data_IF_557436497369
#
_entry.id   IF_557436497369
#
_cell.length_a   1.000
_cell.length_b   1.000
_cell.length_c   1.000
_cell.angle_alpha   90.00
_cell.angle_beta   90.00
_cell.angle_gamma   90.00
#
_symmetry.space_group_name_H-M   'P 1'
#
loop_
_entity.id
_entity.type
_entity.pdbx_description
1 polymer ?
#
# COMPACT_ATOMS: atom_id res chain seq x y z
N UNK A 1 -39.49 14.26 -9.77
CA UNK A 1 -38.94 14.96 -8.81
C UNK A 1 -38.14 13.39 -7.55
N UNK A 2 -37.75 12.58 -7.76
CA UNK A 2 -36.66 11.24 -6.98
C UNK A 2 -35.98 12.80 -5.95
N UNK A 3 -36.45 12.13 -4.83
CA UNK A 3 -35.82 13.00 -3.16
C UNK A 3 -34.38 12.08 -3.19
N UNK A 4 -33.72 13.32 -3.72
CA UNK A 4 -32.29 13.76 -3.66
C UNK A 4 -31.65 14.34 -2.31
N UNK A 5 -32.30 13.45 -1.56
CA UNK A 5 -32.18 13.99 0.03
C UNK A 5 -31.82 12.57 0.53
N UNK A 6 -30.64 12.14 1.20
CA UNK A 6 -30.21 11.52 1.81
C UNK A 6 -30.66 9.89 1.63
N UNK A 7 -30.50 9.05 0.46
CA UNK A 7 -30.09 7.26 0.69
C UNK A 7 -29.26 6.91 1.35
N UNK A 8 -29.82 6.34 2.69
CA UNK A 8 -29.33 6.59 4.38
C UNK A 8 -28.64 4.60 3.64
N UNK A 9 -27.30 4.81 3.10
CA UNK A 9 -27.08 3.27 3.03
C UNK A 9 -26.83 2.60 4.66
N UNK A 10 -27.84 1.68 4.08
CA UNK A 10 -27.55 0.44 5.10
C UNK A 10 -26.77 -0.68 5.21
N UNK A 11 -25.73 -0.44 6.24
CA UNK A 11 -24.77 -2.00 6.23
C UNK A 11 -25.27 -2.59 7.11
N UNK A 12 -25.78 -4.37 6.96
CA UNK A 12 -25.94 -5.33 7.38
C UNK A 12 -25.02 -5.68 8.47
N UNK A 13 -25.21 -5.80 9.90
CA UNK A 13 -24.36 -6.75 10.73
C UNK A 13 -24.45 -7.70 10.68
N UNK A 14 -24.20 -8.61 9.90
CA UNK A 14 -24.02 -9.82 9.67
C UNK A 14 -23.57 -9.56 8.33
N UNK A 15 -22.94 -9.03 7.59
CA UNK A 15 -21.63 -8.71 6.63
C UNK A 15 -21.13 -7.90 6.70
N UNK A 16 -19.67 -8.75 7.50
CA UNK A 16 -18.46 -8.51 8.16
C UNK A 16 -17.66 -7.63 6.74
N UNK A 17 -18.01 -8.18 5.45
CA UNK A 17 -17.24 -7.43 4.19
C UNK A 17 -17.52 -5.66 4.33
N UNK A 18 -19.07 -5.66 4.37
CA UNK A 18 -19.24 -4.03 4.27
C UNK A 18 -19.44 -3.64 5.30
N UNK A 19 -18.98 -4.08 6.68
CA UNK A 19 -18.34 -3.66 7.65
C UNK A 19 -17.29 -2.90 7.70
N UNK A 20 -16.20 -3.92 7.21
CA UNK A 20 -14.52 -3.36 6.90
C UNK A 20 -14.27 -2.77 5.81
N UNK A 21 -15.35 -2.69 4.72
CA UNK A 21 -15.42 -1.41 4.15
C UNK A 21 -15.62 0.10 4.71
N UNK A 22 -16.42 -0.21 5.15
CA UNK A 22 -16.78 1.46 5.96
C UNK A 22 -15.47 1.74 7.12
N UNK A 23 -15.37 0.48 7.86
CA UNK A 23 -13.96 0.75 8.61
C UNK A 23 -12.80 1.18 8.44
N UNK A 24 -12.61 0.81 6.91
CA UNK A 24 -11.42 0.70 5.81
C UNK A 24 -11.25 1.96 6.02
N UNK A 25 -11.84 2.90 5.18
CA UNK A 25 -12.29 4.02 4.66
C UNK A 25 -12.32 4.76 5.50
N UNK A 26 -12.62 4.64 7.02
CA UNK A 26 -12.85 5.80 8.38
C UNK A 26 -11.07 5.86 8.59
N UNK A 27 -10.73 4.69 9.06
CA UNK A 27 -9.75 4.12 9.44
C UNK A 27 -8.22 5.00 8.20
N UNK A 28 -8.50 4.95 6.90
CA UNK A 28 -7.72 5.40 5.97
C UNK A 28 -7.65 7.25 6.10
N UNK A 29 -9.10 7.42 6.25
CA UNK A 29 -9.72 8.82 6.03
C UNK A 29 -9.01 9.92 7.40
N UNK A 30 -8.74 9.25 8.42
CA UNK A 30 -8.24 9.65 9.70
C UNK A 30 -6.90 9.99 9.74
N UNK A 31 -6.66 8.92 9.07
CA UNK A 31 -4.68 8.61 8.94
C UNK A 31 -4.11 9.40 7.77
N UNK A 32 -5.10 10.05 6.97
CA UNK A 32 -4.77 11.13 6.08
C UNK A 32 -4.71 12.54 6.98
N UNK A 33 -5.75 12.59 7.65
CA UNK A 33 -5.45 13.50 8.47
C UNK A 33 -4.16 13.46 9.18
N UNK A 34 -4.64 12.96 9.85
CA UNK A 34 -2.98 12.37 10.85
C UNK A 34 -1.86 12.56 10.26
N UNK A 35 -1.17 12.13 9.05
CA UNK A 35 0.06 12.59 8.53
C UNK A 35 0.51 13.41 8.01
N UNK A 36 -1.00 14.49 7.39
CA UNK A 36 -1.20 15.61 7.02
C UNK A 36 -0.66 17.00 7.97
N UNK A 37 -1.38 16.43 9.08
CA UNK A 37 -0.89 17.15 10.42
C UNK A 37 0.38 17.31 11.21
N UNK A 38 0.55 15.84 11.30
CA UNK A 38 2.28 15.93 11.97
C UNK A 38 3.66 16.13 10.68
N UNK A 39 2.93 16.73 9.33
CA UNK A 39 3.94 17.50 8.71
C UNK A 39 4.72 18.62 9.14
N UNK A 40 3.96 19.24 10.20
CA UNK A 40 4.37 20.44 11.02
C UNK A 40 5.60 19.69 12.31
N UNK A 41 5.37 18.68 12.62
CA UNK A 41 6.00 17.80 13.99
C UNK A 41 7.29 17.55 13.61
N UNK A 42 7.48 17.81 12.36
CA UNK A 42 9.03 16.82 11.71
C UNK A 42 9.93 18.06 11.12
N UNK A 43 11.23 17.57 10.93
CA UNK A 43 11.89 18.71 9.83
C UNK A 43 11.66 18.57 8.60
N UNK A 44 11.88 19.66 7.79
CA UNK A 44 11.54 19.78 6.40
C UNK A 44 12.12 18.50 5.63
N UNK A 45 13.39 17.82 5.47
CA UNK A 45 13.65 17.34 4.84
C UNK A 45 12.24 15.58 4.90
N UNK A 46 10.99 15.56 6.01
CA UNK A 46 10.67 14.28 5.99
C UNK A 46 9.55 14.79 5.98
N UNK A 47 9.00 16.28 5.43
CA UNK A 47 7.56 16.78 5.25
C UNK A 47 6.68 15.90 3.87
N UNK A 48 7.92 15.33 3.27
CA UNK A 48 7.80 14.75 1.84
C UNK A 48 6.98 13.75 1.99
N UNK A 49 8.18 12.95 2.78
CA UNK A 49 7.28 12.02 3.10
C UNK A 49 6.03 11.62 3.88
N UNK A 50 5.63 12.58 5.11
CA UNK A 50 4.54 12.56 5.66
C UNK A 50 3.17 13.02 4.68
N UNK A 51 3.94 13.94 3.23
CA UNK A 51 2.61 14.20 2.50
C UNK A 51 1.99 12.95 1.38
N UNK A 52 3.11 12.03 1.38
CA UNK A 52 3.05 10.88 0.72
C UNK A 52 2.28 9.61 1.10
N UNK A 53 2.25 9.71 2.98
CA UNK A 53 1.44 9.15 3.30
C UNK A 53 0.32 9.44 3.89
N UNK A 54 -0.08 10.68 3.39
CA UNK A 54 -1.24 11.45 3.66
C UNK A 54 -1.87 11.28 2.26
N UNK A 55 -1.21 11.35 0.88
CA UNK A 55 -1.78 11.05 -0.05
C UNK A 55 -2.11 9.61 -0.21
N UNK A 56 -1.07 8.30 0.31
CA UNK A 56 -1.42 7.03 -0.19
C UNK A 56 -2.82 7.08 1.03
N UNK A 57 -3.23 7.37 1.91
CA UNK A 57 -4.11 7.07 2.66
C UNK A 57 -5.08 7.47 2.55
N UNK A 58 -5.24 9.29 2.05
CA UNK A 58 -6.47 9.97 1.29
C UNK A 58 -7.12 9.31 -0.25
N UNK A 59 -6.19 8.89 -0.80
CA UNK A 59 -6.56 8.14 -2.10
C UNK A 59 -7.26 7.18 -1.84
N UNK A 60 -6.42 5.89 -1.14
CA UNK A 60 -7.37 5.16 -0.59
C UNK A 60 -8.84 5.22 0.46
N UNK A 61 -8.55 6.20 1.09
CA UNK A 61 -9.96 6.49 1.49
C UNK A 61 -11.46 6.98 0.76
N UNK A 62 -10.75 7.62 -0.58
CA UNK A 62 -12.09 7.98 -1.26
C UNK A 62 -12.33 6.71 -2.25
N UNK A 63 -11.25 5.94 -2.53
CA UNK A 63 -11.65 4.81 -3.24
C UNK A 63 -12.61 3.57 -2.23
N UNK A 64 -12.60 3.46 -0.78
CA UNK A 64 -13.20 3.07 -0.22
C UNK A 64 -14.95 3.51 0.25
N UNK A 65 -14.68 4.78 -0.23
CA UNK A 65 -15.92 5.43 -0.26
C UNK A 65 -16.69 5.03 -0.88
N UNK A 66 -16.36 4.71 -1.89
CA UNK A 66 -16.85 4.07 -3.18
C UNK A 66 -17.05 2.95 -3.67
N UNK A 67 -16.19 1.79 -3.15
CA UNK A 67 -16.10 0.64 -3.07
C UNK A 67 -17.31 -0.31 -1.98
N UNK A 68 -17.44 0.49 -0.70
CA UNK A 68 -18.42 0.31 0.30
C UNK A 68 -19.89 0.32 -0.81
N UNK A 69 -20.30 1.40 -1.50
CA UNK A 69 -21.54 1.77 -2.23
C UNK A 69 -21.46 0.31 -3.25
N UNK A 70 -20.64 0.43 -4.07
CA UNK A 70 -20.68 -0.55 -4.90
C UNK A 70 -20.92 -2.12 -4.12
N UNK A 71 -20.27 -2.33 -3.08
CA UNK A 71 -20.17 -3.87 -3.13
C UNK A 71 -21.61 -4.46 -2.32
N UNK A 72 -22.14 -2.72 -1.16
CA UNK A 72 -23.57 -2.67 -0.64
C UNK A 72 -24.60 -3.26 -1.81
N UNK A 73 -24.27 -2.65 -2.95
CA UNK A 73 -25.12 -2.86 -4.07
C UNK A 73 -25.64 -3.91 -5.08
N UNK A 74 -24.31 -4.36 -5.18
CA UNK A 74 -24.12 -5.62 -6.21
C UNK A 74 -23.73 -6.71 -5.69
N UNK A 75 -23.14 -6.59 -4.12
CA UNK A 75 -22.60 -8.53 -3.39
C UNK A 75 -21.34 -8.33 -4.57
N UNK A 76 -20.77 -7.52 -5.40
CA UNK A 76 -19.21 -8.24 -6.09
C UNK A 76 -17.86 -7.78 -5.87
N UNK A 77 -17.27 -7.64 -5.97
CA UNK A 77 -15.51 -7.14 -5.38
C UNK A 77 -15.58 -6.77 -6.22
N UNK A 78 -15.14 -5.55 -5.88
CA UNK A 78 -15.26 -4.23 -6.82
C UNK A 78 -13.79 -4.16 -7.63
N UNK A 79 -13.12 -5.00 -7.93
CA UNK A 79 -11.68 -4.72 -9.11
C UNK A 79 -11.32 -3.78 -9.33
N UNK A 80 -12.15 -3.13 -10.64
CA UNK A 80 -11.66 -2.34 -10.97
C UNK A 80 -11.43 -0.71 -10.25
N UNK A 81 -12.33 -0.73 -9.24
CA UNK A 81 -11.80 0.28 -8.31
C UNK A 81 -10.56 0.29 -7.30
N UNK A 82 -10.35 -1.09 -7.19
CA UNK A 82 -9.25 -1.34 -6.07
C UNK A 82 -7.66 -1.35 -7.23
N UNK A 83 -7.69 -1.69 -8.79
CA UNK A 83 -6.93 -1.89 -9.40
C UNK A 83 -6.70 -0.08 -9.50
N UNK A 84 -7.67 1.16 -9.89
CA UNK A 84 -7.07 1.90 -9.23
C UNK A 84 -6.54 2.58 -8.27
N UNK A 85 -7.22 2.25 -7.20
CA UNK A 85 -6.96 2.88 -6.24
C UNK A 85 -5.00 2.57 -5.98
N UNK A 86 -4.67 0.89 -6.19
CA UNK A 86 -3.08 0.31 -6.08
C UNK A 86 -2.20 1.52 -7.49
N UNK A 87 -3.23 1.15 -8.06
CA UNK A 87 -2.15 2.08 -9.23
C UNK A 87 -1.71 3.90 -8.99
N UNK A 88 -2.73 4.18 -8.43
CA UNK A 88 -2.17 5.53 -7.74
C UNK A 88 -1.27 5.67 -6.40
N UNK A 89 -1.40 4.27 -5.48
CA UNK A 89 -0.85 4.48 -4.64
C UNK A 89 0.39 3.64 -4.03
N UNK A 90 0.63 2.60 -4.89
CA UNK A 90 1.70 1.88 -5.26
C UNK A 90 3.07 2.48 -5.57
N UNK A 91 2.67 3.22 -6.69
CA UNK A 91 3.95 4.79 -7.18
C UNK A 91 4.05 5.30 -5.96
N UNK A 92 3.21 5.92 -5.15
CA UNK A 92 3.36 6.37 -4.17
C UNK A 92 4.49 5.52 -2.82
N UNK A 93 3.77 4.24 -2.59
CA UNK A 93 4.45 3.64 -1.99
C UNK A 93 5.64 3.40 -1.92
N UNK A 94 6.66 3.21 -3.46
CA UNK A 94 7.76 3.16 -3.82
C UNK A 94 8.85 4.27 -4.00
N UNK A 95 8.23 5.08 -4.02
CA UNK A 95 8.71 6.88 -3.98
C UNK A 95 9.04 6.97 -2.86
N UNK A 96 8.28 6.19 -1.66
CA UNK A 96 8.96 6.95 -0.40
C UNK A 96 10.18 5.62 -0.41
N UNK A 97 10.17 4.61 -0.54
CA UNK A 97 11.78 3.91 -0.47
C UNK A 97 12.86 5.13 -1.51
N UNK A 98 12.61 5.18 -2.19
CA UNK A 98 13.33 6.21 -3.00
C UNK A 98 13.64 7.27 -1.81
N UNK A 99 12.83 8.07 -1.29
CA UNK A 99 12.82 9.09 -0.42
C UNK A 99 13.63 8.85 0.86
N UNK A 100 13.77 7.81 1.88
CA UNK A 100 14.10 7.32 2.63
C UNK A 100 15.84 7.03 2.63
N UNK A 101 16.04 6.48 0.84
CA UNK A 101 17.28 6.18 0.71
C UNK A 101 17.86 7.08 0.23
N UNK A 102 17.24 8.44 -0.48
CA UNK A 102 17.98 9.56 -1.45
C UNK A 102 19.20 10.21 -0.55
N UNK A 103 19.06 10.48 0.96
CA UNK A 103 20.25 10.96 1.24
C UNK A 103 21.33 10.34 0.97
N UNK A 104 21.30 8.63 0.97
CA UNK A 104 22.83 7.76 1.24
C UNK A 104 22.69 7.32 -0.13
N UNK A 105 22.69 8.61 -1.36
CA UNK A 105 23.26 8.41 -2.68
C UNK A 105 21.66 7.89 -3.95
N UNK A 106 20.39 7.86 -3.24
CA UNK A 106 19.91 7.15 -4.46
C UNK A 106 20.04 7.85 -5.21
N UNK A 107 19.84 7.50 -7.00
CA UNK A 107 19.64 8.17 -7.95
C UNK A 107 18.30 8.60 -8.66
N UNK A 108 17.89 9.32 -9.22
CA UNK A 108 16.52 9.16 -10.24
C UNK A 108 15.92 7.99 -10.82
N UNK A 109 17.71 7.87 -11.54
CA UNK A 109 17.59 5.74 -12.13
C UNK A 109 16.46 5.02 -10.98
N UNK A 110 17.06 4.93 -9.98
CA UNK A 110 16.29 3.84 -8.73
C UNK A 110 14.85 4.16 -8.62
N UNK A 111 14.28 5.14 -8.70
CA UNK A 111 13.01 6.02 -8.37
C UNK A 111 12.16 4.77 -9.65
N UNK A 112 13.36 5.36 -11.20
CA UNK A 112 11.82 4.87 -12.20
C UNK A 112 12.03 3.38 -12.61
N UNK A 113 13.35 2.86 -11.89
CA UNK A 113 13.37 1.07 -12.21
C UNK A 113 11.94 0.69 -10.96
N UNK A 114 11.38 1.35 -9.97
CA UNK A 114 10.98 1.16 -8.87
C UNK A 114 9.07 1.23 -9.59
N UNK A 115 9.08 2.87 -9.97
CA UNK A 115 8.02 2.94 -10.59
C UNK A 115 7.28 2.03 -12.20
N UNK A 116 8.50 1.56 -13.03
CA UNK A 116 8.56 0.68 -13.86
C UNK A 116 7.79 -0.63 -13.52
N UNK A 117 8.37 -0.76 -12.33
CA UNK A 117 7.89 -2.60 -11.61
C UNK A 117 6.89 -2.19 -11.58
N UNK A 118 6.40 -1.47 -10.42
CA UNK A 118 4.99 -1.14 -10.16
C UNK A 118 4.11 -1.31 -11.20
N UNK A 119 4.29 -0.49 -12.26
CA UNK A 119 3.16 -0.34 -13.21
C UNK A 119 3.39 -1.46 -13.80
N UNK A 120 4.14 -2.72 -14.30
CA UNK A 120 4.11 -3.93 -15.16
C UNK A 120 3.63 -4.89 -13.85
N UNK A 121 3.64 -4.68 -12.74
CA UNK A 121 3.07 -5.33 -11.85
C UNK A 121 1.31 -5.25 -12.13
N UNK A 122 1.17 -4.06 -11.59
CA UNK A 122 -0.56 -3.74 -11.71
C UNK A 122 -1.35 -4.29 -12.99
N UNK A 123 -0.40 -3.50 -14.26
CA UNK A 123 -1.01 -3.57 -15.49
C UNK A 123 -1.50 -4.99 -15.94
N UNK A 124 -0.11 -6.05 -15.33
CA UNK A 124 -0.40 -7.47 -15.70
C UNK A 124 -1.98 -8.28 -14.52
N UNK A 125 -1.40 -7.62 -13.51
CA UNK A 125 -2.76 -7.88 -12.54
C UNK A 125 -3.47 -7.52 -13.25
N UNK A 126 -4.26 -6.42 -13.63
CA UNK A 126 -5.34 -5.71 -13.82
C UNK A 126 -5.61 -6.51 -14.72
N UNK A 127 -4.83 -6.95 -16.20
CA UNK A 127 -5.46 -7.56 -17.24
C UNK A 127 -5.90 -9.25 -17.32
N UNK A 128 -5.32 -9.68 -16.15
CA UNK A 128 -5.11 -11.22 -15.66
C UNK A 128 -6.71 -10.93 -14.57
N UNK A 129 -6.52 -10.19 -13.89
CA UNK A 129 -7.68 -10.37 -13.15
C UNK A 129 -9.64 -9.62 -13.67
N UNK A 130 -9.15 -8.54 -14.61
CA UNK A 130 -10.28 -7.93 -15.03
C UNK A 130 -10.91 -8.11 -15.86
N UNK A 131 -10.13 -9.15 -16.81
CA UNK A 131 -10.00 -9.73 -18.24
C UNK A 131 -10.34 -11.02 -18.34
N UNK A 132 -10.10 -11.82 -17.27
CA UNK A 132 -9.97 -13.06 -17.65
C UNK A 132 -11.09 -13.90 -17.98
N UNK A 133 -10.75 -14.49 -18.92
CA UNK A 133 -11.38 -16.26 -19.76
C UNK A 133 -11.71 -16.95 -18.42
N UNK A 134 -11.65 -17.16 -17.48
CA UNK A 134 -11.92 -18.46 -16.96
C UNK A 134 -10.99 -19.45 -16.58
N UNK A 135 -10.03 -19.29 -17.75
CA UNK A 135 -8.96 -20.21 -17.81
C UNK A 135 -7.78 -20.04 -16.50
N UNK A 136 -7.18 -21.40 -16.44
CA UNK A 136 -6.38 -21.49 -16.04
C UNK A 136 -4.87 -21.02 -16.65
N UNK A 137 -4.83 -21.21 -17.66
CA UNK A 137 -3.57 -20.92 -18.81
C UNK A 137 -3.78 -18.85 -18.66
N UNK A 138 -4.79 -18.40 -18.73
CA UNK A 138 -5.10 -16.83 -18.73
C UNK A 138 -4.25 -16.26 -17.21
N UNK A 139 -4.89 -16.73 -16.25
CA UNK A 139 -4.80 -16.59 -14.69
C UNK A 139 -2.59 -17.08 -14.68
N UNK A 140 -2.35 -17.61 -14.94
CA UNK A 140 -0.94 -18.41 -14.97
C UNK A 140 -0.03 -17.67 -15.79
N UNK A 141 -0.69 -16.97 -16.61
CA UNK A 141 0.32 -16.19 -17.63
C UNK A 141 0.28 -15.12 -17.30
N UNK A 142 -0.82 -14.03 -17.05
CA UNK A 142 -0.70 -12.63 -16.73
C UNK A 142 -0.25 -12.45 -14.74
N UNK A 143 -0.81 -13.13 -14.26
CA UNK A 143 0.00 -13.57 -12.74
C UNK A 143 1.56 -13.55 -12.54
N UNK A 144 1.99 -14.58 -13.63
CA UNK A 144 3.57 -14.45 -13.27
C UNK A 144 3.88 -13.47 -13.95
N UNK A 145 3.13 -12.39 -15.30
CA UNK A 145 4.14 -11.40 -15.95
C UNK A 145 4.00 -10.22 -14.58
N UNK A 146 3.18 -10.35 -14.18
CA UNK A 146 2.74 -9.38 -12.63
C UNK A 146 3.75 -9.70 -11.62
N UNK A 147 3.93 -11.02 -11.51
CA UNK A 147 4.80 -11.33 -9.90
C UNK A 147 6.07 -10.78 -10.44
N UNK A 148 7.04 -10.64 -11.45
CA UNK A 148 7.73 -10.23 -12.51
C UNK A 148 8.78 -8.62 -11.69
N UNK A 149 6.97 -7.63 -11.24
CA UNK A 149 7.72 -6.81 -11.32
C UNK A 149 7.61 -6.37 -9.58
N UNK A 150 6.32 -7.64 -9.22
CA UNK A 150 6.42 -7.80 -7.58
C UNK A 150 8.05 -7.97 -6.62
N UNK A 151 8.39 -9.33 -7.33
CA UNK A 151 9.44 -9.70 -7.42
C UNK A 151 10.66 -8.76 -6.92
N UNK A 152 10.96 -7.51 -8.68
CA UNK A 152 11.73 -7.06 -8.63
C UNK A 152 11.81 -5.79 -7.27
N UNK A 153 10.50 -5.41 -7.38
CA UNK A 153 10.40 -4.11 -5.85
C UNK A 153 10.77 -4.78 -4.43
N UNK A 154 10.65 -6.58 -4.34
CA UNK A 154 10.88 -7.13 -2.97
C UNK A 154 11.84 -7.41 -3.12
N UNK A 155 12.97 -7.83 -4.17
CA UNK A 155 14.18 -8.01 -4.40
C UNK A 155 15.02 -6.60 -4.05
N UNK A 156 14.79 -5.34 -4.62
CA UNK A 156 15.32 -4.43 -4.24
C UNK A 156 15.33 -4.17 -3.13
N UNK A 157 13.98 -3.87 -2.19
CA UNK A 157 13.95 -3.57 -0.41
C UNK A 157 14.57 -4.57 0.34
N UNK A 158 14.76 -5.96 0.13
CA UNK A 158 15.68 -6.82 0.91
C UNK A 158 17.53 -6.65 0.98
N UNK A 159 17.58 -7.06 -0.91
CA UNK A 159 19.02 -7.65 -0.87
C UNK A 159 19.24 -6.28 -2.13
N UNK A 160 18.61 -6.02 -2.91
CA UNK A 160 18.91 -4.78 -4.01
C UNK A 160 19.32 -3.45 -3.57
N UNK A 161 19.24 -2.83 -4.79
CA UNK A 161 19.56 -1.33 -4.42
C UNK A 161 18.98 -0.51 -3.28
N UNK A 162 17.54 -0.49 -3.05
CA UNK A 162 17.36 -0.22 -1.61
C UNK A 162 18.12 -0.55 -0.66
N UNK A 163 18.05 -2.04 -0.13
CA UNK A 163 18.41 -2.49 0.94
C UNK A 163 20.13 -1.97 1.24
N UNK A 164 20.83 -1.76 0.18
CA UNK A 164 22.11 -1.76 -0.17
C UNK A 164 22.34 0.00 0.38
N UNK A 165 21.73 0.72 0.34
CA UNK A 165 21.63 2.00 0.28
C UNK A 165 20.75 2.60 1.44
N UNK A 166 20.26 2.09 2.27
CA UNK A 166 19.88 2.08 3.31
C UNK A 166 21.18 1.28 4.22
N UNK A 167 21.69 0.01 4.00
CA UNK A 167 22.46 0.03 4.87
C UNK A 167 24.08 1.13 4.77
N UNK A 168 24.12 1.46 3.79
CA UNK A 168 25.01 2.63 3.80
C UNK A 168 24.58 4.31 4.70
N UNK A 169 23.43 3.81 5.09
CA UNK A 169 22.63 4.79 5.64
C UNK A 169 23.13 5.43 6.58
N UNK A 170 23.82 6.68 7.38
CA UNK A 170 23.56 6.97 8.62
C UNK A 170 23.67 6.93 9.72
N UNK A 171 21.95 6.31 8.80
CA UNK A 171 20.93 6.60 10.55
C UNK A 171 20.02 5.28 10.62
N UNK A 172 20.24 4.78 11.14
CA UNK A 172 19.80 3.60 12.39
C UNK A 172 18.53 3.91 12.17
N UNK A 173 17.46 4.80 12.23
CA UNK A 173 15.87 4.50 12.03
C UNK A 173 15.89 4.46 10.32
N UNK A 174 16.49 5.05 9.60
CA UNK A 174 16.24 4.55 7.90
C UNK A 174 16.85 3.32 7.83
N UNK A 175 17.89 2.99 8.69
CA UNK A 175 18.21 1.35 8.33
C UNK A 175 17.15 0.23 8.43
N UNK A 176 16.53 0.83 9.88
CA UNK A 176 15.60 -0.33 10.16
C UNK A 176 14.03 0.01 10.10
N UNK A 177 13.73 1.34 9.45
CA UNK A 177 12.47 1.48 8.79
C UNK A 177 12.42 1.28 7.38
N UNK A 178 14.08 0.95 6.71
CA UNK A 178 13.41 0.13 5.42
C UNK A 178 13.50 -1.52 5.26
N UNK A 179 13.81 -1.90 6.53
CA UNK A 179 14.01 -3.54 6.64
C UNK A 179 12.05 -3.61 7.05
N UNK A 180 11.73 -2.73 8.02
CA UNK A 180 10.13 -2.78 8.48
C UNK A 180 9.29 -2.61 6.78
N UNK A 181 9.89 -1.98 5.80
CA UNK A 181 9.01 -1.44 5.15
C UNK A 181 9.03 -2.65 4.08
N UNK A 182 10.51 -3.14 4.03
CA UNK A 182 11.08 -4.59 3.15
C UNK A 182 10.01 -5.76 3.34
N UNK A 183 9.51 -6.07 5.07
CA UNK A 183 9.12 -6.81 5.49
C UNK A 183 7.09 -6.48 4.68
N UNK A 184 6.37 -5.43 4.74
CA UNK A 184 5.31 -5.19 4.18
C UNK A 184 5.58 -5.83 2.64
N UNK A 185 6.33 -5.19 2.22
CA UNK A 185 6.01 -5.83 0.55
C UNK A 185 5.99 -7.51 0.94
N UNK A 186 7.27 -8.17 1.54
CA UNK A 186 7.18 -9.91 1.61
C UNK A 186 6.24 -10.13 2.32
N UNK A 187 5.91 -9.88 3.57
CA UNK A 187 4.38 -10.61 4.50
C UNK A 187 3.02 -9.54 4.29
N UNK A 188 2.87 -8.50 4.25
CA UNK A 188 2.06 -7.53 3.77
C UNK A 188 1.28 -7.41 2.49
N UNK A 189 2.57 -7.47 1.37
CA UNK A 189 1.54 -7.68 0.02
C UNK A 189 1.61 -9.07 -0.96
N UNK A 190 2.29 -9.80 -0.11
CA UNK A 190 1.70 -11.05 -0.34
C UNK A 190 0.24 -11.57 -0.03
N UNK A 191 -0.60 -11.05 0.56
CA UNK A 191 -1.87 -11.08 0.05
C UNK A 191 -2.63 -10.90 -1.16
N UNK A 192 -2.28 -10.23 -1.83
CA UNK A 192 -2.73 -9.93 -3.41
C UNK A 192 -2.22 -10.90 -4.02
N UNK A 193 -0.85 -11.21 -4.71
CA UNK A 193 -0.75 -12.66 -5.77
C UNK A 193 -1.65 -13.94 -5.10
N UNK A 194 -1.81 -13.97 -3.62
CA UNK A 194 -2.69 -15.07 -2.66
C UNK A 194 -4.39 -14.85 -3.47
N UNK A 195 -4.98 -13.56 -3.37
CA UNK A 195 -6.04 -13.47 -3.55
C UNK A 195 -6.19 -13.72 -5.22
N UNK A 196 -5.28 -13.38 -5.76
CA UNK A 196 -4.78 -13.51 -7.48
C UNK A 196 -5.61 -14.72 -7.96
N UNK A 197 -4.69 -15.32 -7.03
CA UNK A 197 -4.59 -17.32 -7.32
C UNK A 197 -6.39 -17.64 -7.19
N UNK A 198 -6.83 -16.88 -6.41
CA UNK A 198 -8.01 -17.43 -5.75
C UNK A 198 -9.27 -16.74 -7.31
N UNK A 199 -9.19 -16.22 -7.87
CA UNK A 199 -9.99 -16.17 -8.77
C UNK A 199 -10.17 -16.76 -9.75
N UNK A 200 -11.74 -16.86 -10.52
CA UNK A 200 -11.69 -17.45 -11.52
C UNK A 200 -10.69 -18.48 -12.90
N UNK A 201 -10.20 -19.32 -12.71
CA UNK A 201 -9.47 -20.16 -12.99
C UNK A 201 -7.75 -20.07 -12.70
N UNK A 202 -7.81 -19.82 -11.05
CA UNK A 202 -6.75 -19.76 -10.29
C UNK A 202 -6.31 -20.18 -9.51
N UNK A 203 -5.42 -21.30 -9.28
CA UNK A 203 -4.81 -22.16 -8.78
C UNK A 203 -5.51 -22.53 -7.21
N UNK A 204 -5.83 -21.39 -6.33
CA UNK A 204 -6.19 -21.80 -4.82
C UNK A 204 -7.49 -21.61 -5.26
N UNK A 205 -8.31 -21.10 -6.03
CA UNK A 205 -9.93 -20.48 -6.06
C UNK A 205 -10.83 -22.41 -6.33
N UNK A 206 -11.90 -21.89 -6.94
CA UNK A 206 -12.84 -22.94 -6.75
C UNK A 206 -12.48 -24.20 -7.78
N UNK A 207 -11.97 -23.10 -9.29
CA UNK A 207 -11.40 -23.70 -10.53
C UNK A 207 -10.07 -24.98 -10.18
N UNK A 208 -9.51 -24.40 -9.13
CA UNK A 208 -7.54 -25.12 -8.58
C UNK A 208 -8.18 -26.33 -7.50
N UNK A 209 -7.55 -25.54 -6.31
CA UNK A 209 -7.07 -26.62 -5.18
C UNK A 209 -8.57 -26.12 -4.00
N UNK A 210 -9.63 -25.45 -4.56
CA UNK A 210 -10.65 -24.65 -3.73
C UNK A 210 -10.18 -24.27 -2.12
N UNK A 211 -9.16 -23.93 -2.12
CA UNK A 211 -8.67 -23.48 -0.95
C UNK A 211 -9.56 -22.27 -0.65
N UNK A 212 -9.73 -21.27 -1.27
CA UNK A 212 -9.93 -19.80 -1.16
C UNK A 212 -11.29 -19.39 -1.82
N UNK A 213 -11.96 -18.82 -1.61
CA UNK A 213 -13.46 -18.17 -1.87
C UNK A 213 -13.20 -16.64 -2.45
N UNK A 214 -13.10 -15.87 -3.64
CA UNK A 214 -13.46 -14.89 -4.12
C UNK A 214 -14.10 -14.03 -2.88
N UNK A 215 -14.82 -14.00 -2.64
CA UNK A 215 -15.75 -13.39 -1.21
C UNK A 215 -15.16 -12.99 -0.16
N UNK A 216 -14.23 -14.25 0.11
CA UNK A 216 -13.70 -14.03 1.62
C UNK A 216 -12.47 -12.92 1.54
N UNK A 217 -12.12 -12.95 0.28
CA UNK A 217 -10.78 -11.94 -0.05
C UNK A 217 -11.27 -10.19 -0.15
N UNK A 218 -12.57 -10.57 -0.10
CA UNK A 218 -12.87 -8.95 0.09
C UNK A 218 -12.15 -8.49 1.78
N UNK A 219 -12.95 -9.02 2.94
CA UNK A 219 -12.59 -8.91 4.02
C UNK A 219 -11.31 -8.72 4.02
N UNK A 220 -10.48 -9.95 3.79
CA UNK A 220 -8.95 -9.84 4.30
C UNK A 220 -8.00 -8.44 3.42
N UNK A 221 -8.74 -8.43 2.35
CA UNK A 221 -8.54 -7.06 1.37
C UNK A 221 -8.26 -5.50 2.18
N UNK A 222 -9.69 -6.07 2.54
CA UNK A 222 -9.72 -4.63 3.56
C UNK A 222 -9.11 -4.42 4.71
N UNK A 223 -9.05 -5.77 5.71
CA UNK A 223 -7.79 -5.16 6.33
C UNK A 223 -6.62 -5.26 5.80
N UNK A 224 -5.94 -5.85 5.09
CA UNK A 224 -4.68 -5.79 4.81
C UNK A 224 -4.09 -4.53 3.96
N UNK A 225 -5.60 -3.63 3.05
CA UNK A 225 -4.89 -2.46 2.57
C UNK A 225 -4.76 -1.28 4.34
N UNK A 226 -5.98 -1.42 5.30
CA UNK A 226 -5.68 -0.67 6.01
C UNK A 226 -4.36 -0.88 6.71
N UNK A 227 -3.98 -2.03 6.95
CA UNK A 227 -2.76 -2.45 7.55
C UNK A 227 -1.31 -1.57 6.79
N UNK A 228 -1.50 -1.98 5.39
CA UNK A 228 0.00 -1.83 4.11
C UNK A 228 -0.25 -0.21 3.82
N UNK A 229 -0.99 0.32 3.94
CA UNK A 229 -1.23 1.93 3.77
C UNK A 229 -0.98 2.54 4.99
N UNK A 230 -1.65 2.49 6.40
CA UNK A 230 -1.92 3.39 7.22
C UNK A 230 -0.51 2.92 8.27
N UNK A 231 -0.05 1.41 8.54
CA UNK A 231 0.82 0.97 9.05
C UNK A 231 2.49 1.10 8.45
N UNK A 232 2.34 1.02 6.79
CA UNK A 232 3.62 1.55 6.34
C UNK A 232 3.69 3.37 6.41
N UNK A 233 2.91 4.27 6.15
CA UNK A 233 2.63 5.69 6.76
C UNK A 233 2.96 6.08 8.12
N UNK A 234 2.93 4.80 9.15
CA UNK A 234 3.30 4.86 10.51
C UNK A 234 4.79 4.37 10.99
N UNK A 235 5.13 3.50 10.02
CA UNK A 235 6.60 3.28 9.99
C UNK A 235 7.49 4.52 9.72
N UNK A 236 7.28 5.15 8.46
CA UNK A 236 7.81 6.13 7.80
C UNK A 236 7.52 7.46 8.68
N UNK A 237 5.97 7.92 9.12
CA UNK A 237 6.19 8.92 10.35
C UNK A 237 7.07 8.20 11.80
N UNK A 238 7.41 7.12 12.42
CA UNK A 238 8.39 6.92 13.14
C UNK A 238 9.86 7.26 12.92
N UNK A 239 10.17 6.83 11.56
CA UNK A 239 11.35 7.12 11.55
C UNK A 239 11.53 8.71 11.50
N UNK A 240 10.58 9.70 10.81
CA UNK A 240 10.79 11.43 10.61
C UNK A 240 11.16 11.59 11.85
N UNK A 241 10.01 11.33 12.84
CA UNK A 241 10.12 11.44 14.16
C UNK A 241 10.89 11.25 14.98
N UNK A 242 11.95 10.17 15.10
CA UNK A 242 13.01 10.05 15.77
C UNK A 242 14.45 10.76 14.78
N UNK A 243 14.14 11.12 13.75
CA UNK A 243 15.25 11.59 13.23
C UNK A 243 15.12 13.28 13.49
N UNK A 244 13.83 13.55 13.76
CA UNK A 244 13.89 15.16 14.21
C UNK A 244 14.16 15.52 15.33
N UNK A 245 13.92 14.24 16.07
CA UNK A 245 14.34 14.75 17.34
C UNK A 245 15.54 14.45 17.90
N UNK A 246 16.50 13.75 17.26
CA UNK A 246 17.71 13.68 17.42
C UNK A 246 18.53 15.27 16.84
N UNK A 247 18.00 15.76 15.94
CA UNK A 247 18.50 17.39 15.40
C UNK A 247 18.08 18.50 16.12
N UNK A 248 16.82 18.36 17.60
CA UNK A 248 16.26 19.24 17.88
C UNK A 248 16.97 19.09 19.27
N UNK A 249 17.76 18.04 19.78
CA UNK A 249 18.89 18.02 20.92
C UNK A 249 19.86 19.21 21.13
N UNK A 250 19.44 19.84 21.95
CA UNK A 250 20.55 21.16 22.26
C UNK A 250 22.10 20.91 21.91
N UNK A 251 22.86 21.29 21.03
CA UNK A 251 24.35 21.69 21.02
C UNK A 251 24.66 22.19 23.02
N UNK A 252 25.07 20.82 23.13
CA UNK A 252 25.57 21.23 24.13
C UNK A 252 26.83 21.96 24.95
N UNK A 253 26.33 23.13 25.63
CA UNK A 253 27.16 24.42 25.55
C UNK A 253 28.79 23.95 25.85
N UNK A 254 29.51 24.03 25.07
CA UNK A 254 31.18 24.30 25.75
C UNK A 254 31.06 24.93 26.74
N UNK A 255 31.19 24.73 28.01
CA UNK A 255 31.18 25.15 28.45
C UNK A 255 32.82 25.66 29.15
N UNK A 256 33.04 26.61 28.71
CA UNK A 256 34.28 27.47 28.92
C UNK A 256 34.61 27.74 29.97
N UNK A 257 34.87 26.96 30.97
CA UNK A 257 35.58 26.95 32.59
C UNK A 257 36.74 26.88 32.43
#
# INVERSE_FOLDING_TARGET
MQTVLLDIMRIPVDDPVAFTFFTGYMAMAAASVFFLFERSTVTDKWKTSLLVSGLITGIAAVHYYYMRDYYVTTHETPIALRYIDWTLTVPLMVVEFYLLVRAAGAKASLLWKLILAAVIMLVFGYIGEAFTDGSMSHSVLWGTLSTVGYVYILYSAWMGEVAQLAAASNSVAVQKGVRALAWFILVGWAIYPIGYMAMPGGWLGPDGAGLLRPHDLDLLYNIADAINKIGFGLVVYGIARSESAVKVAPASATLVV
#
